data_IF_634091611593
#
_entry.id   IF_634091611593
#
_cell.length_a   1.000
_cell.length_b   1.000
_cell.length_c   1.000
_cell.angle_alpha   90.00
_cell.angle_beta   90.00
_cell.angle_gamma   90.00
#
_symmetry.space_group_name_H-M   'P 1'
#
loop_
_entity.id
_entity.type
_entity.pdbx_description
1 polymer ?
#
# COMPACT_ATOMS: atom_id res chain seq x y z
N UNK A 1 12.71 -36.61 -0.99
CA UNK A 1 12.64 -34.77 -0.34
C UNK A 1 11.96 -34.08 -1.40
N UNK A 2 11.37 -33.67 -0.25
CA UNK A 2 9.40 -33.07 -1.10
C UNK A 2 10.37 -31.26 -1.18
N UNK A 3 9.95 -30.41 -1.28
CA UNK A 3 10.68 -29.14 -1.54
C UNK A 3 9.05 -28.92 -1.18
N UNK A 4 9.42 -28.42 0.37
CA UNK A 4 7.79 -27.34 0.76
C UNK A 4 8.50 -26.11 0.33
N UNK A 5 7.65 -25.27 -0.56
CA UNK A 5 7.68 -23.79 -1.09
C UNK A 5 7.27 -23.06 0.67
N UNK A 6 8.85 -22.90 1.11
CA UNK A 6 8.88 -21.69 2.45
C UNK A 6 7.29 -20.49 1.60
N UNK A 7 6.30 -20.60 2.22
CA UNK A 7 5.28 -20.11 1.99
C UNK A 7 5.18 -18.74 3.07
N UNK A 8 6.16 -17.51 2.65
CA UNK A 8 6.10 -15.94 3.12
C UNK A 8 4.90 -15.33 2.96
N UNK A 9 4.04 -15.14 4.18
CA UNK A 9 2.92 -14.98 3.97
C UNK A 9 3.20 -13.11 4.11
N UNK A 10 4.29 -12.50 4.32
CA UNK A 10 4.23 -11.36 3.96
C UNK A 10 4.12 -10.46 2.39
N UNK A 11 3.63 -9.42 3.13
CA UNK A 11 3.17 -8.45 1.46
C UNK A 11 4.50 -8.37 1.24
N UNK A 12 5.03 -8.78 -0.49
CA UNK A 12 6.58 -8.82 -1.06
C UNK A 12 6.93 -6.78 -1.04
N UNK A 13 8.27 -6.49 -0.88
CA UNK A 13 8.24 -4.97 -0.26
C UNK A 13 8.51 -4.43 -1.75
N UNK A 14 8.48 -5.52 -2.86
CA UNK A 14 8.23 -4.91 -4.85
C UNK A 14 7.09 -4.36 -5.21
N UNK A 15 5.47 -4.86 -4.01
CA UNK A 15 5.04 -4.45 -4.48
C UNK A 15 4.65 -3.00 -3.71
N UNK A 16 5.16 -2.63 -2.35
CA UNK A 16 5.13 -1.63 -1.64
C UNK A 16 5.22 -0.47 -2.23
N UNK A 17 4.27 0.32 -2.27
CA UNK A 17 4.89 2.08 -2.56
C UNK A 17 5.51 3.08 -1.69
N UNK A 18 6.52 2.77 -1.47
CA UNK A 18 7.57 3.34 -0.39
C UNK A 18 7.97 5.14 -0.40
N UNK A 19 8.35 5.69 -1.73
CA UNK A 19 9.10 6.37 -1.64
C UNK A 19 7.97 8.06 -1.70
N UNK A 20 8.36 9.10 -0.75
CA UNK A 20 7.56 10.18 -0.81
C UNK A 20 7.14 10.35 -2.29
N UNK A 21 8.19 10.75 -2.97
CA UNK A 21 7.77 11.04 -4.55
C UNK A 21 6.66 10.45 -5.30
N UNK A 22 6.87 9.15 -5.03
CA UNK A 22 5.84 8.20 -5.48
C UNK A 22 4.71 8.50 -5.03
N UNK A 23 4.30 8.62 -3.94
CA UNK A 23 2.85 9.33 -3.00
C UNK A 23 2.26 10.95 -3.70
N UNK A 24 3.30 11.44 -3.89
CA UNK A 24 3.40 12.78 -4.54
C UNK A 24 2.41 12.80 -5.79
N UNK A 25 3.07 11.91 -6.32
CA UNK A 25 3.07 11.76 -8.12
C UNK A 25 1.39 11.27 -7.73
N UNK A 26 1.28 9.92 -6.94
CA UNK A 26 -0.35 9.63 -7.13
C UNK A 26 -1.21 10.72 -6.51
N UNK A 27 -1.16 11.07 -5.42
CA UNK A 27 -1.70 12.39 -5.23
C UNK A 27 -2.00 13.56 -5.86
N UNK A 28 -0.80 13.94 -6.89
CA UNK A 28 -0.85 15.13 -8.25
C UNK A 28 -2.20 14.43 -8.94
N UNK A 29 -2.12 13.24 -9.28
CA UNK A 29 -3.31 13.12 -10.39
C UNK A 29 -4.70 13.13 -10.25
N UNK A 30 -4.83 13.26 -8.99
CA UNK A 30 -6.48 12.99 -8.39
C UNK A 30 -7.49 12.66 -9.04
N UNK A 31 -6.81 11.14 -9.21
CA UNK A 31 -7.92 9.93 -9.20
C UNK A 31 -8.07 9.36 -8.20
N UNK A 32 -9.23 9.37 -7.70
CA UNK A 32 -9.56 8.92 -6.41
C UNK A 32 -11.16 8.42 -6.54
N UNK A 33 -11.10 7.47 -5.71
CA UNK A 33 -12.57 6.59 -5.70
C UNK A 33 -12.82 6.55 -3.67
N UNK A 34 -13.86 7.11 -2.74
CA UNK A 34 -13.60 6.90 -1.72
C UNK A 34 -14.96 5.82 -1.79
N UNK A 35 -14.53 4.67 -0.20
CA UNK A 35 -15.46 3.99 0.06
C UNK A 35 -15.52 3.83 1.64
N UNK A 36 -16.56 4.19 2.53
CA UNK A 36 -16.89 4.38 3.40
C UNK A 36 -15.64 5.01 4.37
N UNK A 37 -14.71 4.69 5.32
CA UNK A 37 -13.29 5.02 5.92
C UNK A 37 -11.99 5.52 5.09
N UNK A 38 -12.50 4.41 3.76
CA UNK A 38 -11.14 4.52 2.50
C UNK A 38 -10.93 5.50 1.85
N UNK A 39 -9.89 5.74 1.15
CA UNK A 39 -9.80 6.47 -0.24
C UNK A 39 -9.03 6.09 -0.63
N UNK A 40 -8.89 5.56 -1.58
CA UNK A 40 -7.85 4.94 -2.73
C UNK A 40 -7.47 6.63 -4.25
N UNK A 41 -6.59 6.21 -3.97
CA UNK A 41 -5.90 7.23 -4.85
C UNK A 41 -5.10 6.28 -6.54
N UNK A 42 -5.45 6.39 -7.13
CA UNK A 42 -5.43 5.66 -8.86
C UNK A 42 -3.75 6.51 -9.16
N UNK A 43 -2.74 6.05 -10.24
CA UNK A 43 -2.05 6.80 -11.11
C UNK A 43 -1.67 5.99 -12.09
N UNK A 44 -1.17 6.02 -13.41
CA UNK A 44 -0.64 5.34 -14.25
C UNK A 44 0.84 5.41 -13.69
N UNK A 45 1.31 3.87 -13.59
CA UNK A 45 2.78 3.83 -13.37
C UNK A 45 4.07 4.90 -13.96
N UNK A 46 4.65 5.26 -13.33
CA UNK A 46 5.88 6.44 -14.45
C UNK A 46 6.80 5.37 -15.21
N UNK A 47 7.10 4.00 -14.67
CA UNK A 47 7.91 3.09 -15.24
C UNK A 47 7.69 1.92 -15.82
N UNK A 48 7.92 1.29 -16.62
CA UNK A 48 7.19 0.09 -17.14
C UNK A 48 7.73 -1.07 -16.18
N UNK A 49 7.16 -0.75 -14.71
CA UNK A 49 7.35 -1.88 -13.84
C UNK A 49 6.05 -3.11 -14.07
N UNK A 50 6.16 -4.69 -14.38
CA UNK A 50 5.64 -5.45 -14.46
C UNK A 50 3.95 -5.66 -13.36
N UNK A 51 4.19 -5.19 -12.80
CA UNK A 51 3.59 -4.93 -11.53
C UNK A 51 3.13 -3.65 -10.28
N UNK A 52 1.96 -3.78 -9.96
CA UNK A 52 1.31 -2.78 -9.40
C UNK A 52 2.14 -2.75 -8.01
N UNK A 53 1.72 -1.59 -7.38
CA UNK A 53 2.38 -1.00 -6.07
C UNK A 53 1.60 -0.34 -5.08
N UNK A 54 0.89 -0.53 -3.77
CA UNK A 54 0.20 -0.35 -3.01
C UNK A 54 0.86 0.90 -2.08
N UNK A 55 0.36 2.04 -1.37
CA UNK A 55 1.09 2.47 -0.46
C UNK A 55 0.14 2.79 0.56
N UNK A 56 -0.34 2.58 1.76
CA UNK A 56 -0.80 3.03 3.06
C UNK A 56 -0.50 4.23 3.44
N UNK A 57 -1.32 5.01 3.69
CA UNK A 57 -1.03 6.24 4.19
C UNK A 57 -2.33 6.06 5.61
N UNK A 58 -1.67 6.33 6.76
CA UNK A 58 -3.06 6.30 7.57
C UNK A 58 -2.67 7.99 8.66
N UNK A 59 -3.58 8.71 8.79
CA UNK A 59 -3.90 10.16 9.41
C UNK A 59 -3.32 9.74 10.96
N UNK A 60 -2.59 10.92 11.59
CA UNK A 60 -2.57 11.27 13.00
C UNK A 60 -3.64 10.76 13.97
N UNK A 61 -4.90 11.57 13.04
CA UNK A 61 -5.79 11.57 13.93
C UNK A 61 -6.83 9.90 14.13
N UNK A 62 -6.61 9.33 13.07
CA UNK A 62 -6.80 7.66 13.47
C UNK A 62 -6.32 7.14 14.85
N UNK A 63 -5.40 7.47 15.81
CA UNK A 63 -4.90 7.10 16.61
C UNK A 63 -3.49 6.88 16.98
N UNK A 64 -2.89 6.71 18.15
CA UNK A 64 -1.16 6.41 18.43
C UNK A 64 -0.92 5.31 17.40
N UNK A 65 0.19 5.08 17.72
CA UNK A 65 1.22 4.37 16.69
C UNK A 65 0.87 3.32 16.27
N UNK A 66 0.30 2.13 17.55
CA UNK A 66 -0.04 1.14 17.84
C UNK A 66 -1.28 0.97 17.21
N UNK A 67 -2.21 1.60 17.13
CA UNK A 67 -2.99 1.23 16.03
C UNK A 67 -3.68 1.95 14.47
N UNK A 68 -2.86 2.73 14.44
CA UNK A 68 -2.33 2.94 13.11
C UNK A 68 -1.25 1.87 12.36
N UNK A 69 -0.56 1.21 12.93
CA UNK A 69 0.51 0.05 12.26
C UNK A 69 -0.47 -1.20 12.46
N UNK A 70 -1.49 -0.86 13.35
CA UNK A 70 -2.69 -1.99 12.84
C UNK A 70 -3.22 -2.41 11.82
N UNK A 71 -3.65 -1.17 11.49
CA UNK A 71 -4.48 -0.75 10.33
C UNK A 71 -4.08 -1.21 8.64
N UNK A 72 -2.64 -0.92 8.84
CA UNK A 72 -1.43 -0.96 7.99
C UNK A 72 -1.21 -2.23 7.95
N UNK A 73 -1.42 -3.31 8.80
CA UNK A 73 -1.03 -4.35 8.30
C UNK A 73 -2.07 -5.52 8.05
N UNK A 74 -3.22 -4.85 8.60
CA UNK A 74 -4.78 -5.82 8.13
C UNK A 74 -4.46 -5.11 6.83
N UNK A 75 -4.78 -3.92 6.45
CA UNK A 75 -4.60 -3.64 4.63
C UNK A 75 -3.71 -4.22 3.84
N UNK A 76 -2.57 -4.76 4.21
CA UNK A 76 -1.84 -5.50 3.53
C UNK A 76 -2.10 -7.00 3.38
N UNK A 77 -2.82 -7.75 4.40
CA UNK A 77 -3.20 -8.97 4.45
C UNK A 77 -4.62 -9.35 3.15
N UNK A 78 -5.42 -8.44 3.74
CA UNK A 78 -6.80 -8.52 2.96
C UNK A 78 -6.27 -8.21 1.27
#
# INVERSE_FOLDING_TARGET
MVNTPETNFHFPRKLRLLRTADFHRVYKQRQSVASGPLIIYGAQQAMSLAHPRIGISVSRRVGNAVVRNQWKRRLREA
#
